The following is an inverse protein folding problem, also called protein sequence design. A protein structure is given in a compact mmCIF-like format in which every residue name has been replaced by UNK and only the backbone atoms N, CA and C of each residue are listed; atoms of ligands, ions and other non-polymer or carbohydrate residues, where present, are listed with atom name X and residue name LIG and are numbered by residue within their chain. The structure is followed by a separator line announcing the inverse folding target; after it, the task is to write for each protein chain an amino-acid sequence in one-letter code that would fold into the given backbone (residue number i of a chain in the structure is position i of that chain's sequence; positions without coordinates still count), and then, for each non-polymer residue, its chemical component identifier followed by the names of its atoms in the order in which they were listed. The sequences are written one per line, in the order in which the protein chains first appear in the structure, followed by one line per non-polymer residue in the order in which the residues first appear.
data_IF_934537515749
#
_entry.id   IF_934537515749
#
_cell.length_a   1.000
_cell.length_b   1.000
_cell.length_c   1.000
_cell.angle_alpha   90.00
_cell.angle_beta   90.00
_cell.angle_gamma   90.00
#
_symmetry.space_group_name_H-M   'P 1'
#
loop_
_entity.id
_entity.type
_entity.pdbx_description
1 polymer ?
#
# COMPACT_ATOMS: atom_id res chain seq x y z
N UNK A 1 33.57 -42.67 43.63
CA UNK A 1 34.55 -42.03 42.41
C UNK A 1 33.24 -41.27 41.64
N UNK A 2 33.51 -39.93 41.98
CA UNK A 2 31.97 -39.56 41.38
C UNK A 2 32.01 -38.55 39.92
N UNK A 3 32.00 -39.09 38.53
CA UNK A 3 32.06 -38.82 37.37
C UNK A 3 30.79 -37.76 36.91
N UNK A 4 31.29 -36.20 37.22
CA UNK A 4 31.13 -35.12 36.76
C UNK A 4 31.06 -35.23 35.18
N UNK A 5 29.64 -35.34 34.42
CA UNK A 5 29.51 -35.02 33.20
C UNK A 5 28.96 -33.66 32.83
N UNK A 6 29.30 -32.65 32.13
CA UNK A 6 28.91 -31.10 31.81
C UNK A 6 27.93 -31.22 30.68
N UNK A 7 26.88 -30.21 30.82
CA UNK A 7 26.36 -29.68 29.94
C UNK A 7 26.17 -29.85 28.30
N UNK A 8 24.87 -30.25 27.91
CA UNK A 8 24.26 -30.49 26.58
C UNK A 8 23.12 -29.98 26.55
N UNK A 9 22.71 -28.04 26.83
CA UNK A 9 21.74 -27.68 26.83
C UNK A 9 21.79 -27.07 25.45
N UNK A 10 21.03 -27.69 24.40
CA UNK A 10 20.88 -27.00 23.22
C UNK A 10 19.54 -26.01 23.06
N UNK A 11 20.12 -24.82 23.40
CA UNK A 11 18.94 -23.75 22.67
C UNK A 11 18.74 -23.46 21.66
N UNK A 12 17.23 -24.07 21.27
CA UNK A 12 16.57 -23.65 20.06
C UNK A 12 16.46 -22.04 20.19
N UNK A 13 17.64 -21.59 19.23
CA UNK A 13 17.34 -20.15 19.06
C UNK A 13 15.81 -20.39 18.16
N UNK A 14 14.63 -19.84 18.72
CA UNK A 14 13.34 -19.48 17.77
C UNK A 14 13.64 -18.08 17.14
N UNK A 15 14.37 -17.94 16.40
CA UNK A 15 14.17 -16.88 15.33
C UNK A 15 12.77 -16.46 15.12
N UNK A 16 12.23 -15.19 16.03
CA UNK A 16 11.23 -14.65 15.90
C UNK A 16 11.55 -13.91 14.71
N UNK A 17 10.65 -14.38 13.24
CA UNK A 17 10.66 -13.47 12.30
C UNK A 17 9.46 -12.57 12.77
N UNK A 18 9.69 -11.44 13.18
CA UNK A 18 9.08 -10.12 13.20
C UNK A 18 9.02 -9.69 11.56
N UNK A 19 7.58 -9.84 11.04
CA UNK A 19 6.87 -10.03 9.97
C UNK A 19 7.17 -8.39 10.29
N UNK A 20 8.16 -7.41 10.44
CA UNK A 20 7.83 -5.83 9.49
C UNK A 20 6.62 -5.71 8.98
N UNK A 21 5.36 -4.82 9.75
CA UNK A 21 4.44 -4.50 8.98
C UNK A 21 4.40 -3.30 8.27
N UNK A 22 4.25 -3.38 7.03
CA UNK A 22 4.84 -2.46 6.30
C UNK A 22 4.32 -1.10 6.45
N UNK A 23 5.27 0.12 6.57
CA UNK A 23 5.54 0.96 7.38
C UNK A 23 6.01 1.90 6.27
N UNK A 24 4.39 2.46 4.99
CA UNK A 24 5.05 3.27 4.15
C UNK A 24 6.04 4.32 4.13
N UNK A 25 6.85 4.30 3.76
CA UNK A 25 7.88 5.86 4.05
C UNK A 25 7.75 6.85 2.34
N UNK A 26 7.28 8.19 3.23
CA UNK A 26 7.01 9.13 2.01
C UNK A 26 8.06 9.65 0.90
N UNK A 27 9.41 9.00 1.51
CA UNK A 27 10.65 9.17 0.13
C UNK A 27 10.57 8.05 -0.58
N UNK A 28 9.49 7.15 -0.14
CA UNK A 28 9.55 5.81 -1.57
C UNK A 28 8.27 5.67 -1.67
N UNK A 29 7.27 6.66 -1.30
CA UNK A 29 6.10 6.28 -2.11
C UNK A 29 6.13 6.68 -3.24
N UNK A 30 6.76 7.23 -3.78
CA UNK A 30 6.98 6.82 -5.65
C UNK A 30 6.81 5.55 -6.31
N UNK A 31 7.70 4.56 -5.64
CA UNK A 31 7.50 3.59 -5.97
C UNK A 31 6.62 2.82 -6.48
N UNK A 32 5.11 3.09 -5.76
CA UNK A 32 4.04 2.47 -6.08
C UNK A 32 3.22 3.29 -7.03
N UNK A 33 3.77 4.28 -7.71
CA UNK A 33 3.32 4.79 -8.94
C UNK A 33 3.95 4.52 -9.67
N UNK A 34 5.16 4.22 -10.00
CA UNK A 34 6.30 3.85 -10.95
C UNK A 34 5.28 2.82 -12.14
N UNK A 35 5.28 3.50 -12.94
CA UNK A 35 4.58 2.35 -14.22
C UNK A 35 5.26 1.32 -14.28
N UNK A 36 4.72 -0.10 -14.28
CA UNK A 36 5.54 -1.50 -14.96
C UNK A 36 4.97 -1.70 -16.35
N UNK A 37 5.97 -2.46 -17.23
CA UNK A 37 6.30 -2.21 -18.57
C UNK A 37 5.67 -1.20 -19.26
N UNK A 38 5.17 0.45 -18.71
CA UNK A 38 4.47 1.47 -19.18
C UNK A 38 3.44 1.07 -19.37
N UNK A 39 2.63 0.70 -18.67
CA UNK A 39 1.23 0.49 -18.73
C UNK A 39 0.37 0.78 -16.61
N UNK A 40 0.30 -0.27 -16.49
CA UNK A 40 0.15 -0.02 -15.03
C UNK A 40 1.01 -0.16 -13.65
N UNK A 41 0.62 0.47 -12.91
CA UNK A 41 1.64 1.07 -10.91
C UNK A 41 1.18 -0.32 -10.57
N UNK A 42 2.08 -0.26 -8.90
CA UNK A 42 1.43 -1.18 -8.31
C UNK A 42 0.57 -0.48 -7.32
N UNK A 43 0.57 0.89 -7.41
CA UNK A 43 -1.35 1.11 -7.26
C UNK A 43 -2.51 0.58 -7.41
N UNK A 44 -2.57 1.27 -9.22
CA UNK A 44 -3.44 0.24 -9.70
C UNK A 44 -3.69 -0.70 -9.65
N UNK A 45 -2.87 -1.66 -9.99
CA UNK A 45 -3.02 -3.53 -9.66
C UNK A 45 -3.61 -3.71 -9.02
N UNK A 46 -3.06 -3.22 -7.10
CA UNK A 46 -3.56 -3.97 -5.68
C UNK A 46 -4.14 -3.18 -5.79
N UNK A 47 -4.75 -2.40 -6.18
CA UNK A 47 -6.37 -1.67 -5.96
C UNK A 47 -7.20 -2.77 -6.84
N UNK A 48 -6.98 -3.11 -8.24
CA UNK A 48 -7.93 -3.90 -8.63
C UNK A 48 -8.16 -4.76 -8.05
N UNK A 49 -6.92 -5.68 -7.64
CA UNK A 49 -6.89 -6.76 -6.90
C UNK A 49 -8.08 -6.72 -5.99
N UNK A 50 -7.64 -5.48 -5.14
CA UNK A 50 -8.97 -5.69 -3.83
C UNK A 50 -9.68 -5.58 -4.26
N UNK A 51 -10.32 -4.71 -4.90
CA UNK A 51 -11.88 -4.34 -5.48
C UNK A 51 -12.43 -5.16 -6.26
N UNK A 52 -11.96 -6.04 -6.79
CA UNK A 52 -12.63 -7.87 -7.19
C UNK A 52 -12.42 -9.03 -5.98
N UNK A 53 -11.56 -9.01 -4.86
CA UNK A 53 -11.81 -9.65 -4.16
C UNK A 53 -12.83 -8.81 -2.69
N UNK A 54 -13.07 -7.99 -3.12
CA UNK A 54 -14.26 -7.34 -2.17
C UNK A 54 -15.10 -6.88 -2.84
N UNK A 55 -15.97 -7.32 -3.56
CA UNK A 55 -17.25 -6.91 -4.58
C UNK A 55 -18.12 -6.01 -3.56
N UNK A 56 -18.90 -5.08 -4.20
CA UNK A 56 -19.64 -4.35 -3.52
C UNK A 56 -20.30 -3.05 -3.92
N UNK A 57 -20.87 -2.45 -3.41
CA UNK A 57 -20.90 -0.60 -4.02
C UNK A 57 -19.54 0.23 -3.39
N UNK A 58 -19.04 0.10 -2.52
CA UNK A 58 -18.09 0.89 -2.50
C UNK A 58 -16.69 0.24 -3.59
N UNK A 59 -16.69 -0.72 -4.01
CA UNK A 59 -15.37 -0.95 -5.14
C UNK A 59 -16.49 -0.45 -6.67
N UNK A 60 -17.62 -0.60 -6.47
CA UNK A 60 -18.68 0.00 -7.92
C UNK A 60 -18.05 0.84 -8.04
N UNK A 61 -18.05 2.20 -7.07
CA UNK A 61 -18.80 3.65 -6.87
C UNK A 61 -16.92 4.25 -7.11
N UNK A 62 -15.59 3.08 -6.75
CA UNK A 62 -13.99 3.31 -6.69
C UNK A 62 -13.50 3.37 -8.04
N UNK A 63 -13.81 1.86 -8.41
CA UNK A 63 -13.50 1.63 -9.94
C UNK A 63 -13.22 3.15 -11.08
N UNK A 64 -14.23 3.69 -11.01
CA UNK A 64 -14.27 4.81 -12.16
C UNK A 64 -13.18 5.99 -11.75
N UNK A 65 -13.09 5.99 -10.27
CA UNK A 65 -12.10 7.04 -10.00
C UNK A 65 -10.66 6.97 -10.01
N UNK A 66 -10.25 5.26 -9.73
CA UNK A 66 -9.19 4.70 -9.75
C UNK A 66 -8.73 4.72 -11.42
N UNK A 67 -9.91 4.43 -12.27
CA UNK A 67 -9.50 4.64 -13.90
C UNK A 67 -9.29 6.33 -14.31
N UNK A 68 -9.87 6.97 -14.00
CA UNK A 68 -9.59 8.55 -14.17
C UNK A 68 -7.80 8.45 -12.98
N UNK A 69 -7.86 8.20 -12.20
CA UNK A 69 -6.36 8.03 -11.43
C UNK A 69 -5.37 7.58 -12.26
N UNK A 70 -5.54 6.27 -12.81
CA UNK A 70 -4.60 5.93 -13.56
C UNK A 70 -4.26 6.56 -14.99
N UNK A 71 -5.36 6.87 -15.81
CA UNK A 71 -5.55 7.57 -16.78
C UNK A 71 -4.68 9.35 -17.01
N UNK A 72 -5.36 9.82 -16.00
CA UNK A 72 -4.87 11.19 -15.92
C UNK A 72 -3.69 11.82 -14.83
N UNK A 73 -3.06 10.61 -14.33
CA UNK A 73 -2.41 11.36 -13.16
C UNK A 73 -1.21 10.33 -13.68
N UNK A 74 -1.28 9.15 -13.30
CA UNK A 74 -0.38 8.19 -13.46
C UNK A 74 0.51 7.86 -14.92
N UNK A 75 -0.35 7.40 -15.72
CA UNK A 75 -0.21 7.95 -17.44
C UNK A 75 0.52 8.69 -17.84
N UNK A 76 0.12 10.10 -16.61
CA UNK A 76 0.93 11.10 -17.49
C UNK A 76 2.44 11.28 -17.42
N UNK A 77 2.62 11.93 -18.72
CA UNK A 77 4.28 11.49 -18.50
C UNK A 77 4.77 13.23 -18.85
N UNK A 78 4.35 14.62 -18.15
CA UNK A 78 4.07 15.63 -17.94
C UNK A 78 4.82 15.56 -16.28
N UNK A 79 4.63 14.43 -15.58
CA UNK A 79 4.57 14.79 -13.96
C UNK A 79 5.55 13.31 -14.07
N UNK A 80 6.52 13.73 -13.05
CA UNK A 80 7.41 12.56 -12.20
C UNK A 80 6.82 11.52 -11.50
N UNK A 81 7.43 10.30 -10.96
CA UNK A 81 6.41 9.46 -9.60
C UNK A 81 6.48 10.34 -8.67
N UNK A 82 7.39 11.24 -8.06
CA UNK A 82 7.35 11.87 -6.80
C UNK A 82 5.88 12.73 -7.02
N UNK A 83 6.00 13.26 -7.75
CA UNK A 83 5.02 14.77 -8.19
C UNK A 83 3.66 14.05 -8.59
N UNK A 84 3.51 13.02 -8.65
CA UNK A 84 2.37 12.01 -8.96
C UNK A 84 1.77 11.75 -7.13
N UNK A 85 2.02 11.65 -6.03
CA UNK A 85 1.68 11.44 -5.03
C UNK A 85 0.72 12.15 -4.72
N UNK A 86 1.03 13.34 -4.66
CA UNK A 86 0.25 14.29 -4.09
C UNK A 86 -1.48 14.63 -4.85
N UNK A 87 -1.15 14.62 -5.91
CA UNK A 87 -2.69 14.53 -6.90
C UNK A 87 -3.77 13.04 -6.17
N UNK A 88 -2.46 11.71 -6.21
CA UNK A 88 -3.25 11.02 -5.92
C UNK A 88 -4.29 10.66 -4.55
N UNK A 89 -3.53 11.59 -4.04
CA UNK A 89 -3.55 11.82 -2.07
C UNK A 89 -5.03 12.62 -2.26
N UNK A 90 -5.15 13.31 -2.91
CA UNK A 90 -5.98 14.20 -2.85
C UNK A 90 -7.46 13.57 -3.66
N UNK A 91 -7.34 12.42 -4.80
CA UNK A 91 -8.81 12.31 -5.52
C UNK A 91 -9.06 10.91 -4.01
N UNK A 92 -8.05 10.59 -3.65
CA UNK A 92 -8.41 9.67 -2.64
C UNK A 92 -9.05 10.03 -1.20
N UNK A 93 -8.54 11.13 -1.12
CA UNK A 93 -9.04 12.41 0.24
C UNK A 93 -10.37 12.58 -0.06
N UNK A 94 -10.64 12.99 -1.10
CA UNK A 94 -11.97 13.99 -1.95
C UNK A 94 -13.24 12.84 -2.17
N UNK A 95 -12.90 11.67 -2.00
CA UNK A 95 -13.94 10.20 -2.07
C UNK A 95 -14.54 9.88 -1.36
N UNK A 96 -12.61 9.74 0.12
CA UNK A 96 -13.51 9.06 1.34
C UNK A 96 -14.45 10.50 1.84
N UNK A 97 -13.85 11.52 1.82
CA UNK A 97 -14.60 12.38 2.47
C UNK A 97 -14.65 12.46 4.28
N UNK A 98 -15.95 12.42 4.69
CA UNK A 98 -16.02 12.30 5.83
C UNK A 98 -16.92 11.29 5.98
N UNK A 99 -17.05 10.04 5.15
CA UNK A 99 -17.31 8.79 5.22
C UNK A 99 -16.24 7.85 5.82
N UNK A 100 -16.81 7.46 7.07
CA UNK A 100 -16.12 6.28 7.70
C UNK A 100 -16.23 4.62 6.98
N UNK A 101 -17.38 4.80 6.19
CA UNK A 101 -17.53 3.26 5.84
C UNK A 101 -16.83 3.74 4.64
N UNK A 102 -16.23 4.68 3.65
CA UNK A 102 -15.21 4.85 3.18
C UNK A 102 -13.64 4.48 2.93
N UNK A 103 -14.07 5.27 4.20
CA UNK A 103 -12.24 4.95 5.04
C UNK A 103 -11.82 4.00 5.24
N UNK A 104 -12.79 3.23 5.82
CA UNK A 104 -12.52 1.27 6.63
C UNK A 104 -12.63 0.60 5.17
N UNK A 105 -13.00 0.79 4.51
CA UNK A 105 -13.12 -0.12 3.00
C UNK A 105 -11.29 0.27 1.65
N UNK A 106 -11.33 2.02 2.19
CA UNK A 106 -9.85 2.09 1.31
C UNK A 106 -8.64 2.36 2.32
N UNK A 107 -8.50 2.81 3.65
CA UNK A 107 -7.39 2.62 4.09
C UNK A 107 -6.48 1.44 4.15
N UNK A 108 -7.17 0.59 4.06
CA UNK A 108 -6.41 -0.56 4.59
C UNK A 108 -6.18 -1.42 3.41
N UNK A 109 -6.27 -0.92 2.44
CA UNK A 109 -5.40 -1.61 0.60
C UNK A 109 -4.05 -1.60 1.30
N UNK A 110 -3.64 -2.72 0.86
CA UNK A 110 -2.04 -2.55 1.11
C UNK A 110 -1.37 -2.61 -1.02
N UNK A 111 -0.71 -2.12 -0.56
CA UNK A 111 0.49 -1.66 -1.85
C UNK A 111 1.24 -2.23 -2.40
N UNK A 112 1.82 -3.04 -2.50
CA UNK A 112 2.81 -4.44 -2.55
C UNK A 112 3.40 -4.42 -0.81
N UNK A 113 4.73 -4.82 -1.08
CA UNK A 113 5.41 -4.41 0.70
C UNK A 113 5.90 -3.27 0.99
N UNK A 114 5.34 -2.10 0.52
CA UNK A 114 5.16 -0.62 0.70
C UNK A 114 4.67 -0.12 1.47
N UNK A 115 3.17 -0.14 1.62
CA UNK A 115 2.27 0.55 2.75
C UNK A 115 1.05 0.19 2.37
N UNK A 116 -0.02 1.22 3.19
CA UNK A 116 -1.45 1.14 2.70
C UNK A 116 -1.42 2.46 1.83
N UNK A 117 -2.70 2.48 1.86
CA UNK A 117 -3.16 3.56 1.21
C UNK A 117 -3.66 4.92 2.12
N UNK A 118 -3.34 4.45 3.48
CA UNK A 118 -3.51 5.49 4.68
C UNK A 118 -2.73 6.17 4.46
N UNK A 119 -1.20 5.33 4.13
CA UNK A 119 0.17 5.58 4.66
C UNK A 119 0.27 6.71 3.58
N UNK A 120 0.14 6.69 2.33
CA UNK A 120 -0.03 6.85 0.76
C UNK A 120 -0.90 8.54 0.51
N UNK A 121 -1.80 8.61 1.35
CA UNK A 121 -2.46 9.85 1.50
C UNK A 121 -2.04 10.90 2.53
N UNK A 122 -1.21 10.73 3.36
CA UNK A 122 -0.65 11.08 4.61
C UNK A 122 0.68 11.58 3.97
N UNK A 123 1.29 11.07 3.30
CA UNK A 123 2.16 11.49 1.98
C UNK A 123 1.99 12.49 1.21
N UNK A 124 1.28 12.37 0.74
CA UNK A 124 0.38 13.43 -0.46
C UNK A 124 -0.18 14.48 0.47
N UNK A 125 -0.55 14.25 1.82
CA UNK A 125 -0.85 15.39 2.27
C UNK A 125 0.05 16.35 2.97
N UNK A 126 1.80 16.14 3.12
CA UNK A 126 2.83 17.18 3.33
C UNK A 126 2.72 17.99 2.35
#
# INVERSE_FOLDING_TARGET
MILCIPLCITFLTMSSFVTATPSGSCNTAFTVVLLRNGNHSVFYDDTIKYLQAHPGPQATNWRPILQRIQNGIILSRSTTAPQKIKPIAQQIKTYIGNSSLRASYLNPIQLAQWGTYFQLVKCGGK
#
